data_IF_632458070787
#
_entry.id   IF_632458070787
#
_cell.length_a   1.000
_cell.length_b   1.000
_cell.length_c   1.000
_cell.angle_alpha   90.00
_cell.angle_beta   90.00
_cell.angle_gamma   90.00
#
_symmetry.space_group_name_H-M   'P 1'
#
loop_
_entity.id
_entity.type
_entity.pdbx_description
1 polymer ?
#
# COMPACT_ATOMS: atom_id res chain seq x y z
N UNK A 1 -27.49 -53.15 7.70
CA UNK A 1 -28.17 -52.13 7.67
C UNK A 1 -27.50 -50.93 8.01
N UNK A 2 -27.77 -49.56 7.21
CA UNK A 2 -27.28 -48.39 7.18
C UNK A 2 -27.61 -47.42 8.25
N UNK A 3 -26.99 -46.42 8.04
CA UNK A 3 -27.53 -45.00 8.67
C UNK A 3 -27.15 -44.38 8.05
N UNK A 4 -28.59 -43.39 7.87
CA UNK A 4 -28.99 -42.51 6.62
C UNK A 4 -28.16 -40.69 7.28
N UNK A 5 -28.72 -40.32 6.31
CA UNK A 5 -28.34 -38.58 6.40
C UNK A 5 -29.34 -37.75 7.51
N UNK A 6 -28.80 -36.57 7.84
CA UNK A 6 -29.42 -35.82 8.02
C UNK A 6 -28.05 -34.40 8.33
N UNK A 7 -28.81 -32.82 7.98
CA UNK A 7 -28.17 -32.24 7.68
C UNK A 7 -27.58 -31.04 8.41
N UNK A 8 -27.24 -29.90 8.10
CA UNK A 8 -27.03 -28.80 8.09
C UNK A 8 -26.54 -28.46 10.18
N UNK A 9 -25.18 -27.46 9.92
CA UNK A 9 -24.59 -26.40 10.69
C UNK A 9 -23.46 -25.82 10.21
N UNK A 10 -23.35 -24.23 10.40
CA UNK A 10 -22.05 -23.92 9.48
C UNK A 10 -20.75 -23.81 10.10
N UNK A 11 -19.88 -24.34 9.65
CA UNK A 11 -18.18 -24.32 10.12
C UNK A 11 -17.60 -23.47 9.96
N UNK A 12 -18.27 -22.05 11.29
CA UNK A 12 -17.11 -21.13 11.56
C UNK A 12 -16.16 -21.59 12.37
N UNK A 13 -15.43 -22.09 12.45
CA UNK A 13 -14.55 -22.20 13.70
C UNK A 13 -13.25 -21.92 13.19
N UNK A 14 -12.95 -20.79 14.08
CA UNK A 14 -11.80 -20.05 13.87
C UNK A 14 -10.71 -21.03 14.59
N UNK A 15 -9.98 -21.70 14.07
CA UNK A 15 -8.21 -22.24 14.60
C UNK A 15 -7.34 -20.86 15.00
N UNK A 16 -7.30 -20.14 16.45
CA UNK A 16 -6.30 -19.57 16.66
C UNK A 16 -5.73 -20.16 17.72
N UNK A 17 -5.01 -20.73 16.81
CA UNK A 17 -3.59 -21.53 17.74
C UNK A 17 -1.96 -20.94 17.04
N UNK A 18 -1.64 -19.97 17.44
CA UNK A 18 -0.23 -19.36 17.50
C UNK A 18 -0.05 -18.46 18.59
N UNK A 19 0.48 -18.96 19.88
CA UNK A 19 1.47 -18.44 21.00
C UNK A 19 2.58 -18.01 20.27
N UNK A 20 2.19 -16.80 20.00
CA UNK A 20 3.35 -15.92 20.05
C UNK A 20 4.00 -15.31 21.45
N UNK A 21 4.67 -15.66 22.00
CA UNK A 21 5.77 -14.99 23.25
C UNK A 21 6.41 -13.97 22.28
N UNK A 22 5.69 -12.44 22.06
CA UNK A 22 5.95 -11.56 21.57
C UNK A 22 7.17 -11.31 23.65
N UNK A 23 9.06 -11.57 22.90
CA UNK A 23 9.87 -10.78 23.95
C UNK A 23 9.93 -9.77 24.11
N UNK A 24 9.05 -9.52 25.07
CA UNK A 24 8.56 -7.81 25.70
C UNK A 24 9.49 -6.64 25.55
N UNK A 25 11.05 -6.85 25.57
CA UNK A 25 11.97 -6.55 26.28
C UNK A 25 12.94 -5.95 25.06
N UNK A 26 12.86 -6.14 24.09
CA UNK A 26 14.13 -5.45 22.92
C UNK A 26 13.21 -4.94 21.46
N UNK A 27 13.64 -3.82 21.35
CA UNK A 27 12.58 -2.58 20.00
C UNK A 27 11.24 -1.89 20.96
N UNK A 28 12.18 -1.04 21.54
CA UNK A 28 11.35 0.68 21.88
C UNK A 28 11.53 1.27 20.35
N UNK A 29 11.94 0.48 19.02
CA UNK A 29 12.06 1.84 18.43
C UNK A 29 10.70 2.20 17.71
N UNK A 30 10.85 3.75 17.45
CA UNK A 30 9.50 4.13 16.95
C UNK A 30 9.47 3.55 15.35
N UNK A 31 8.27 3.07 14.92
CA UNK A 31 7.33 2.74 13.88
C UNK A 31 7.67 4.03 12.54
N UNK A 32 8.73 4.26 12.12
CA UNK A 32 8.67 5.42 10.92
C UNK A 32 7.75 4.81 9.50
N UNK A 33 6.37 5.90 9.35
CA UNK A 33 6.56 5.71 8.15
C UNK A 33 6.82 6.17 6.70
N UNK A 34 6.79 5.37 5.99
CA UNK A 34 7.94 5.43 4.85
C UNK A 34 7.64 6.69 3.95
N UNK A 35 8.10 7.58 3.07
CA UNK A 35 7.84 8.14 2.19
C UNK A 35 6.94 7.64 0.85
N UNK A 36 7.59 6.45 0.62
CA UNK A 36 6.88 5.94 -0.28
C UNK A 36 6.50 4.55 0.35
N UNK A 37 5.49 4.01 0.08
CA UNK A 37 4.32 2.63 0.40
C UNK A 37 4.13 2.25 -0.49
N UNK A 38 4.62 0.95 -0.93
CA UNK A 38 4.87 -0.14 -1.99
C UNK A 38 4.00 -1.45 -1.31
N UNK A 39 2.50 -1.64 -2.07
CA UNK A 39 1.73 -2.43 -1.65
C UNK A 39 1.50 -3.27 -3.06
N UNK A 40 2.12 -4.44 -2.79
CA UNK A 40 1.79 -5.79 -3.52
C UNK A 40 0.79 -6.61 -2.94
N UNK A 41 -0.26 -6.83 -4.36
CA UNK A 41 -0.60 -8.05 -3.75
C UNK A 41 -0.18 -9.49 -4.56
N UNK A 42 -0.25 -10.24 -3.94
CA UNK A 42 0.56 -11.91 -3.82
C UNK A 42 -1.13 -12.51 -4.52
N UNK A 43 -0.92 -11.93 -6.05
CA UNK A 43 -2.03 -12.63 -6.75
C UNK A 43 -1.60 -14.19 -7.23
N UNK A 44 -0.05 -14.23 -7.13
CA UNK A 44 -0.40 -15.78 -7.40
C UNK A 44 0.24 -16.78 -6.15
N UNK A 45 -0.40 -18.16 -6.47
CA UNK A 45 -0.05 -18.97 -5.56
C UNK A 45 0.37 -20.19 -6.00
N UNK A 46 1.57 -21.30 -5.76
CA UNK A 46 1.60 -22.26 -6.18
C UNK A 46 0.66 -23.52 -5.29
N UNK A 47 0.11 -24.47 -6.08
CA UNK A 47 -0.85 -25.17 -5.71
C UNK A 47 -0.04 -27.06 -5.96
N UNK A 48 0.17 -26.96 -4.73
CA UNK A 48 1.16 -28.47 -4.91
C UNK A 48 0.67 -29.65 -5.02
N UNK A 49 -0.80 -29.96 -4.92
CA UNK A 49 -1.74 -30.90 -5.91
C UNK A 49 -1.44 -30.89 -7.31
N UNK A 50 -1.51 -30.11 -8.18
CA UNK A 50 -1.59 -30.05 -9.53
C UNK A 50 -0.28 -29.99 -10.08
N UNK A 51 0.82 -29.36 -9.48
CA UNK A 51 1.98 -28.70 -9.21
C UNK A 51 2.04 -27.53 -10.29
N UNK A 52 0.87 -26.42 -10.03
CA UNK A 52 0.75 -25.87 -11.05
C UNK A 52 0.93 -24.04 -10.87
N UNK A 53 1.23 -23.10 -11.34
CA UNK A 53 1.30 -21.90 -10.67
C UNK A 53 -0.07 -21.46 -11.26
N UNK A 54 -1.24 -20.93 -10.46
CA UNK A 54 -2.56 -19.84 -10.15
C UNK A 54 -2.46 -18.44 -9.83
N UNK A 55 -3.28 -17.75 -10.80
CA UNK A 55 -3.12 -15.99 -10.60
C UNK A 55 -4.71 -16.49 -9.75
N UNK A 56 -4.70 -15.27 -8.91
CA UNK A 56 -6.27 -14.91 -8.04
C UNK A 56 -6.72 -13.74 -8.53
N UNK A 57 -7.65 -13.43 -9.75
CA UNK A 57 -8.54 -13.04 -10.28
C UNK A 57 -9.44 -12.03 -9.31
N UNK A 58 -9.89 -12.07 -7.86
CA UNK A 58 -10.27 -11.41 -7.22
C UNK A 58 -9.95 -9.83 -7.47
N UNK A 59 -11.07 -9.17 -7.52
CA UNK A 59 -11.58 -8.15 -7.73
C UNK A 59 -10.72 -7.26 -6.14
N UNK A 60 -9.59 -6.64 -5.72
CA UNK A 60 -9.17 -5.48 -5.33
C UNK A 60 -9.01 -4.26 -5.57
N UNK A 61 -10.45 -3.47 -4.86
CA UNK A 61 -10.55 -2.04 -4.68
C UNK A 61 -10.01 -1.32 -4.11
N UNK A 62 -8.95 -0.37 -4.99
CA UNK A 62 -7.71 0.42 -4.47
C UNK A 62 -8.23 2.32 -4.08
N UNK A 63 -7.96 2.74 -3.88
CA UNK A 63 -7.95 3.68 -3.61
C UNK A 63 -6.96 4.91 -4.06
N UNK A 64 -7.14 6.22 -4.80
CA UNK A 64 -6.38 6.84 -4.81
C UNK A 64 -5.50 7.65 -3.60
N UNK A 65 -6.72 7.55 -2.42
CA UNK A 65 -5.75 8.30 -1.22
C UNK A 65 -6.49 6.82 -0.17
N UNK A 66 -4.83 6.04 0.25
CA UNK A 66 -5.22 5.30 1.58
C UNK A 66 -4.38 6.56 2.77
N UNK A 67 -5.70 5.80 4.01
CA UNK A 67 -5.57 6.37 5.23
C UNK A 67 -5.04 5.02 6.01
N UNK A 68 -3.72 5.34 6.50
CA UNK A 68 -3.35 3.64 7.32
C UNK A 68 -3.06 4.76 8.67
N UNK A 69 -4.02 5.75 9.30
CA UNK A 69 -4.03 5.90 10.59
C UNK A 69 -4.92 4.44 11.63
N UNK A 70 -5.65 3.58 10.80
CA UNK A 70 -5.93 2.33 11.57
C UNK A 70 -5.15 1.70 12.41
N UNK A 71 -3.82 1.48 11.25
CA UNK A 71 -2.57 0.55 11.79
C UNK A 71 -1.73 1.64 12.32
N UNK A 72 -1.44 2.64 12.51
CA UNK A 72 -0.74 3.69 13.70
C UNK A 72 -0.78 3.47 15.01
N UNK A 73 0.09 3.44 15.59
CA UNK A 73 0.43 3.59 16.93
C UNK A 73 1.14 4.59 17.50
N UNK A 74 0.75 5.00 18.68
CA UNK A 74 1.22 5.87 19.85
C UNK A 74 2.82 6.47 19.05
N UNK A 75 2.97 4.93 18.81
CA UNK A 75 5.01 4.87 18.31
C UNK A 75 5.31 5.24 16.94
N UNK A 76 3.98 5.40 15.99
CA UNK A 76 4.25 5.75 14.70
C UNK A 76 4.30 6.94 14.74
N UNK A 77 5.90 7.47 13.51
CA UNK A 77 5.83 8.50 13.70
C UNK A 77 6.27 9.07 11.88
N UNK A 78 6.34 10.65 11.52
CA UNK A 78 5.76 10.72 10.12
C UNK A 78 7.46 10.68 9.66
N UNK A 79 7.41 10.03 8.31
CA UNK A 79 8.15 10.12 7.46
C UNK A 79 9.65 11.40 7.63
N UNK A 80 10.86 10.78 7.72
CA UNK A 80 11.73 12.02 8.07
C UNK A 80 12.03 12.85 6.69
N UNK A 81 11.83 14.09 6.91
CA UNK A 81 11.89 15.12 6.02
C UNK A 81 12.84 14.80 4.66
N UNK A 82 13.14 15.19 3.68
CA UNK A 82 13.70 15.12 2.83
C UNK A 82 15.29 15.62 3.06
N UNK A 83 16.50 15.36 3.02
CA UNK A 83 17.27 15.50 2.84
C UNK A 83 18.14 16.88 2.51
N UNK A 84 17.86 18.13 3.15
CA UNK A 84 18.40 19.44 2.54
C UNK A 84 19.93 19.36 1.63
N UNK A 85 19.58 19.49 0.64
CA UNK A 85 21.00 19.38 -0.41
C UNK A 85 21.61 20.85 -0.53
N UNK A 86 21.88 21.08 0.97
CA UNK A 86 23.00 22.67 1.01
C UNK A 86 24.09 22.24 0.22
N UNK A 87 23.89 23.36 -0.76
CA UNK A 87 25.24 23.94 -1.45
C UNK A 87 25.81 25.11 -0.34
N UNK A 88 26.45 25.07 0.12
CA UNK A 88 26.82 25.88 1.39
C UNK A 88 25.88 26.62 2.17
N UNK A 89 25.61 25.99 3.51
CA UNK A 89 24.97 26.85 4.90
C UNK A 89 25.72 26.44 6.18
N UNK A 90 26.31 27.52 6.51
CA UNK A 90 26.80 27.18 7.92
C UNK A 90 26.03 26.66 9.03
N UNK A 91 26.30 25.48 9.72
CA UNK A 91 25.25 25.18 11.23
C UNK A 91 24.92 26.33 11.91
N UNK A 92 23.54 26.93 11.82
CA UNK A 92 23.19 27.33 12.80
C UNK A 92 22.05 26.10 13.59
N UNK A 93 22.82 25.93 14.75
CA UNK A 93 21.98 25.00 15.88
C UNK A 93 20.64 25.50 16.66
N UNK A 94 19.54 25.60 15.62
CA UNK A 94 17.94 25.70 16.38
C UNK A 94 17.62 24.94 17.15
N UNK A 95 17.71 25.09 18.46
CA UNK A 95 17.14 24.33 19.60
C UNK A 95 15.27 24.45 19.02
N UNK A 96 15.08 23.36 18.92
CA UNK A 96 13.16 23.02 18.93
C UNK A 96 12.88 23.12 20.24
N UNK A 97 12.59 23.93 20.76
CA UNK A 97 11.82 23.93 22.08
C UNK A 97 10.61 23.27 22.03
N UNK A 98 10.59 22.29 22.56
CA UNK A 98 8.71 21.77 21.98
C UNK A 98 8.06 23.00 23.76
N UNK A 99 7.38 23.43 22.85
CA UNK A 99 5.91 23.72 23.81
C UNK A 99 4.46 24.10 23.04
N UNK A 100 4.20 22.94 23.62
CA UNK A 100 2.69 22.82 23.51
C UNK A 100 1.17 23.70 22.51
N UNK A 101 0.77 23.27 21.55
CA UNK A 101 -0.53 23.85 21.17
C UNK A 101 -1.30 22.01 20.72
N UNK A 102 -2.18 22.70 22.11
CA UNK A 102 -3.95 22.67 21.74
C UNK A 102 -4.72 21.46 21.30
N UNK A 103 -5.43 20.97 22.13
CA UNK A 103 -6.17 19.80 21.64
C UNK A 103 -7.21 20.68 20.96
N UNK A 104 -6.74 19.81 19.00
CA UNK A 104 -7.72 19.72 18.21
C UNK A 104 -7.60 18.35 17.73
N UNK A 105 -8.62 17.50 17.23
CA UNK A 105 -8.90 16.11 16.57
C UNK A 105 -7.54 16.55 15.55
N UNK A 106 -6.47 16.22 15.65
CA UNK A 106 -5.55 16.08 14.50
C UNK A 106 -4.81 14.51 13.85
N UNK A 107 -5.48 13.37 14.22
CA UNK A 107 -4.29 12.63 13.86
C UNK A 107 -4.49 12.09 12.23
N UNK A 108 -5.65 12.28 11.50
CA UNK A 108 -5.84 11.88 9.90
C UNK A 108 -4.91 12.52 8.99
N UNK A 109 -4.99 13.69 9.11
CA UNK A 109 -4.09 14.34 7.95
C UNK A 109 -2.85 14.44 7.73
N UNK A 110 -1.91 13.73 8.37
CA UNK A 110 -0.36 13.53 8.03
C UNK A 110 -0.32 11.78 8.11
N UNK A 111 -1.21 11.13 8.20
CA UNK A 111 -0.92 9.38 7.65
C UNK A 111 -2.03 9.02 6.99
N UNK A 112 -2.01 9.94 5.47
CA UNK A 112 -2.42 9.45 4.58
C UNK A 112 -1.09 9.55 3.32
N UNK A 113 -1.82 8.75 2.57
CA UNK A 113 -0.97 8.36 0.91
C UNK A 113 -1.44 8.50 0.08
N UNK A 114 -1.05 9.26 -0.96
CA UNK A 114 -1.89 9.37 -2.56
C UNK A 114 -1.31 8.36 -3.56
N UNK A 115 -1.78 7.62 -4.21
CA UNK A 115 -1.72 6.47 -5.10
C UNK A 115 -0.66 7.51 -6.74
N UNK A 116 0.28 6.96 -6.81
CA UNK A 116 0.88 7.80 -8.00
C UNK A 116 1.27 6.92 -8.64
N UNK A 117 1.27 5.74 -8.78
CA UNK A 117 1.79 4.68 -9.84
C UNK A 117 1.23 3.15 -9.29
N UNK A 118 0.64 2.54 -10.58
CA UNK A 118 0.22 1.08 -10.37
C UNK A 118 0.94 0.43 -11.37
N UNK A 119 1.64 -0.53 -11.08
CA UNK A 119 2.03 -1.50 -11.95
C UNK A 119 0.85 -2.87 -12.22
N UNK A 120 0.66 -3.10 -13.42
CA UNK A 120 -0.42 -4.36 -13.81
C UNK A 120 -0.06 -5.39 -14.16
N UNK A 121 -0.44 -6.54 -14.10
CA UNK A 121 0.00 -7.58 -14.95
C UNK A 121 -1.03 -8.36 -15.72
N UNK A 122 -0.65 -8.74 -16.70
CA UNK A 122 -2.00 -8.97 -17.39
C UNK A 122 -1.71 -10.03 -18.21
N UNK A 123 -2.04 -11.47 -17.74
CA UNK A 123 -1.78 -12.88 -18.16
C UNK A 123 -1.64 -13.75 -17.15
N UNK A 124 -2.27 -14.81 -17.20
CA UNK A 124 -2.59 -16.14 -16.46
C UNK A 124 -1.31 -16.45 -15.86
N UNK A 125 -0.09 -16.96 -16.38
CA UNK A 125 0.98 -16.86 -15.80
C UNK A 125 1.82 -16.32 -15.02
N UNK A 126 2.87 -16.87 -14.27
CA UNK A 126 3.97 -15.69 -13.38
C UNK A 126 4.74 -15.82 -13.94
N UNK A 127 5.09 -16.68 -14.67
CA UNK A 127 6.21 -16.73 -15.88
C UNK A 127 6.12 -15.66 -17.15
N UNK A 128 5.04 -15.57 -17.56
CA UNK A 128 4.56 -14.72 -18.95
C UNK A 128 3.33 -13.74 -18.80
N UNK A 129 3.24 -13.22 -19.57
CA UNK A 129 2.10 -11.71 -19.56
C UNK A 129 2.97 -10.68 -19.70
N UNK A 130 2.04 -9.67 -19.57
CA UNK A 130 2.36 -8.62 -19.55
C UNK A 130 2.46 -7.38 -18.79
N UNK A 131 3.66 -6.33 -18.42
CA UNK A 131 3.49 -5.36 -17.66
C UNK A 131 3.12 -3.96 -17.89
N UNK A 132 2.03 -3.84 -17.69
CA UNK A 132 1.78 -1.97 -18.09
C UNK A 132 1.73 -1.32 -16.67
N UNK A 133 2.38 -0.11 -16.72
CA UNK A 133 2.28 1.12 -15.82
C UNK A 133 1.62 1.67 -16.07
N UNK A 134 0.32 2.84 -15.09
CA UNK A 134 -0.42 3.48 -14.89
C UNK A 134 0.76 4.32 -14.01
N UNK A 135 0.76 5.91 -14.21
CA UNK A 135 1.80 6.90 -13.59
C UNK A 135 0.74 8.16 -13.60
N UNK A 136 0.34 8.85 -12.45
CA UNK A 136 0.35 10.45 -12.01
C UNK A 136 1.22 11.24 -12.68
N UNK A 137 1.02 12.07 -13.43
CA UNK A 137 1.60 13.31 -13.78
C UNK A 137 1.17 14.42 -13.18
N UNK A 138 1.87 14.89 -12.22
CA UNK A 138 1.94 15.91 -11.49
C UNK A 138 1.52 16.91 -12.10
N UNK A 139 2.28 17.65 -13.54
CA UNK A 139 2.58 18.41 -14.10
C UNK A 139 0.72 18.98 -15.05
N UNK A 140 0.54 17.84 -15.81
CA UNK A 140 -0.86 18.00 -16.53
C UNK A 140 -1.76 17.73 -15.69
N UNK A 141 -1.59 16.63 -14.55
CA UNK A 141 -2.56 16.52 -13.75
C UNK A 141 -3.34 15.17 -14.23
N UNK A 142 -2.93 14.65 -15.06
CA UNK A 142 -3.48 13.39 -16.04
C UNK A 142 -2.78 12.18 -15.30
N UNK A 143 -3.48 11.16 -15.52
CA UNK A 143 -2.96 9.74 -15.33
C UNK A 143 -2.63 9.03 -16.78
N UNK A 144 -1.78 8.84 -16.68
CA UNK A 144 -0.98 8.33 -18.45
C UNK A 144 -0.93 6.59 -17.91
N UNK A 145 -1.08 5.63 -19.04
CA UNK A 145 -0.90 4.36 -18.79
C UNK A 145 0.38 4.05 -19.99
N UNK A 146 1.35 3.57 -19.29
CA UNK A 146 2.40 3.47 -20.09
C UNK A 146 2.35 1.66 -20.47
N UNK A 147 2.06 1.45 -21.79
CA UNK A 147 2.44 0.03 -22.44
C UNK A 147 3.47 0.14 -23.62
N UNK A 148 4.73 -0.04 -23.37
CA UNK A 148 5.94 -0.18 -23.62
C UNK A 148 6.26 0.88 -24.10
N UNK A 149 5.77 1.32 -25.50
CA UNK A 149 6.09 2.83 -25.88
C UNK A 149 4.88 3.57 -26.34
N UNK A 150 3.95 2.90 -26.30
CA UNK A 150 2.68 3.18 -26.29
C UNK A 150 2.25 4.16 -25.06
N UNK A 151 1.78 5.45 -25.21
CA UNK A 151 1.63 6.19 -24.11
C UNK A 151 0.40 6.80 -24.24
N UNK A 152 -0.61 6.99 -22.92
CA UNK A 152 -2.28 7.07 -23.32
C UNK A 152 -2.65 7.44 -22.47
N UNK A 153 -3.65 8.98 -22.59
CA UNK A 153 -3.95 9.42 -20.86
C UNK A 153 -5.33 8.67 -20.63
N UNK A 154 -5.22 8.59 -19.73
CA UNK A 154 -7.00 7.36 -18.75
C UNK A 154 -6.91 8.13 -17.80
N UNK A 155 -9.26 8.19 -17.72
CA UNK A 155 -9.66 8.41 -16.64
C UNK A 155 -9.12 7.83 -15.07
N UNK A 156 -8.88 9.04 -14.27
CA UNK A 156 -8.83 7.82 -13.30
C UNK A 156 -9.99 7.02 -12.78
N UNK A 157 -11.04 7.04 -12.52
CA UNK A 157 -12.42 5.89 -12.49
C UNK A 157 -12.40 4.76 -13.11
N UNK A 158 -12.22 5.02 -14.35
CA UNK A 158 -12.45 3.84 -15.44
C UNK A 158 -11.05 3.10 -15.31
N UNK A 159 -9.87 3.73 -15.17
CA UNK A 159 -8.48 3.26 -14.29
C UNK A 159 -8.58 2.20 -13.41
N UNK A 160 -8.87 2.65 -12.20
CA UNK A 160 -9.37 2.25 -10.82
C UNK A 160 -10.15 1.13 -11.10
N UNK A 161 -11.40 1.26 -12.06
CA UNK A 161 -12.28 -0.34 -11.85
C UNK A 161 -11.23 -1.31 -12.92
N UNK A 162 -10.90 -0.62 -13.89
CA UNK A 162 -9.56 -2.35 -14.97
C UNK A 162 -8.90 -2.77 -13.96
N UNK A 163 -8.08 -1.77 -13.13
CA UNK A 163 -7.32 -1.81 -12.04
C UNK A 163 -7.19 -2.69 -10.85
N UNK A 164 -8.65 -2.93 -10.78
CA UNK A 164 -8.78 -3.92 -9.63
C UNK A 164 -8.81 -5.28 -10.24
N UNK A 165 -8.68 -5.56 -10.99
CA UNK A 165 -8.41 -7.23 -11.33
C UNK A 165 -6.69 -7.30 -11.92
N UNK A 166 -6.16 -6.44 -12.52
CA UNK A 166 -5.12 -6.67 -13.14
C UNK A 166 -3.99 -5.91 -12.00
N UNK A 167 -4.11 -4.91 -11.18
CA UNK A 167 -2.86 -4.42 -10.34
C UNK A 167 -2.21 -5.04 -9.96
N UNK A 168 -0.91 -5.29 -9.49
CA UNK A 168 0.06 -5.92 -9.04
C UNK A 168 0.72 -5.40 -7.78
N UNK A 169 1.20 -4.00 -8.33
CA UNK A 169 2.28 -3.25 -7.45
C UNK A 169 1.19 -2.13 -7.15
N UNK A 170 1.26 -1.11 -6.00
CA UNK A 170 1.01 0.03 -6.32
C UNK A 170 1.64 1.00 -5.39
N UNK A 171 1.64 2.05 -5.80
CA UNK A 171 2.87 2.86 -5.10
C UNK A 171 2.28 4.04 -5.24
N UNK A 172 2.49 4.15 -3.35
CA UNK A 172 1.73 5.64 -2.83
C UNK A 172 2.65 6.50 -2.22
N UNK A 173 3.06 7.79 -2.55
CA UNK A 173 3.80 8.62 -1.41
C UNK A 173 2.54 9.33 -0.40
N UNK A 174 3.51 9.86 0.39
CA UNK A 174 3.11 9.99 1.35
C UNK A 174 2.76 11.20 1.44
N UNK A 175 0.96 12.16 2.06
CA UNK A 175 0.80 13.52 1.53
C UNK A 175 1.69 14.29 1.60
N UNK A 176 2.51 14.42 3.11
CA UNK A 176 3.59 15.55 3.38
C UNK A 176 4.41 15.79 2.06
N UNK A 177 4.49 15.02 0.88
CA UNK A 177 5.63 14.60 0.11
C UNK A 177 5.24 15.82 -1.16
N UNK A 178 4.07 15.41 -1.19
CA UNK A 178 3.29 15.51 -2.24
C UNK A 178 3.38 17.36 -2.38
N UNK A 179 3.28 18.17 -3.46
CA UNK A 179 3.73 19.47 -3.56
C UNK A 179 4.59 20.28 -2.52
N UNK A 180 5.58 19.68 -2.41
CA UNK A 180 7.00 20.29 -2.27
C UNK A 180 7.12 21.54 -2.96
N UNK A 181 6.47 22.47 -3.28
CA UNK A 181 7.89 23.67 -4.12
C UNK A 181 8.86 24.00 -3.47
#
# INVERSE_FOLDING_TARGET
MPWNFAPNLPNAVFWFGAAASVCTKCFNFPVLLTRILIVQLKRFWFDYETLETEKLYEEVEVSLSLTVSPYCTERTSLPLPRPEMDSNVKEKKTKISRKAMKKSTKEDKFQSYNLVSIVNHIGDGAEDGHYVSDVYDDKTKTWLTYDDSDVNEMDPEAMLATRAYTGYLYFYIHKSFLNVK
#
